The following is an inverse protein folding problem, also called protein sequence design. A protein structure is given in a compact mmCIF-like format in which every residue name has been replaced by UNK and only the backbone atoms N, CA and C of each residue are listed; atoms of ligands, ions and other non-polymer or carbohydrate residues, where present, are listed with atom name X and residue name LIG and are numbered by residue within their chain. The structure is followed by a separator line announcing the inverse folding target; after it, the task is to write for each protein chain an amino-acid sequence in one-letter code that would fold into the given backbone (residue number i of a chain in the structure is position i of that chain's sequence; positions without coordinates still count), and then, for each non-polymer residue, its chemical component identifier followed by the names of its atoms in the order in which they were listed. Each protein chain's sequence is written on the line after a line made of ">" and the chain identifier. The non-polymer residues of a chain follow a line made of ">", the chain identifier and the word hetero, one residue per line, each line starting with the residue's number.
data_IF_103726221824
#
_entry.id   IF_103726221824
#
_cell.length_a   1.000
_cell.length_b   1.000
_cell.length_c   1.000
_cell.angle_alpha   90.00
_cell.angle_beta   90.00
_cell.angle_gamma   90.00
#
_symmetry.space_group_name_H-M   'P 1'
#
loop_
_entity.id
_entity.type
_entity.pdbx_description
1 polymer ?
#
# COMPACT_ATOMS: atom_id res chain seq x y z
N UNK A 1 -5.29 60.37 37.64
CA UNK A 1 -5.08 59.05 38.40
C UNK A 1 -6.47 58.22 37.52
N UNK A 2 -6.56 57.83 36.31
CA UNK A 2 -7.80 56.61 36.01
C UNK A 2 -7.34 56.36 34.31
N UNK A 3 -6.20 55.40 34.41
CA UNK A 3 -5.88 54.78 32.99
C UNK A 3 -5.11 53.46 32.80
N UNK A 4 -4.81 52.88 34.41
CA UNK A 4 -3.96 51.35 34.27
C UNK A 4 -4.99 50.86 34.84
N UNK A 5 -6.20 50.46 35.40
CA UNK A 5 -6.93 49.52 35.83
C UNK A 5 -7.46 48.32 34.81
N UNK A 6 -7.77 49.05 33.08
CA UNK A 6 -8.56 48.11 32.71
C UNK A 6 -7.57 47.05 31.38
N UNK A 7 -6.73 46.90 31.45
CA UNK A 7 -4.98 46.17 30.75
C UNK A 7 -4.65 44.66 31.44
N UNK A 8 -4.72 44.78 32.73
CA UNK A 8 -5.10 43.66 33.31
C UNK A 8 -5.70 42.41 33.40
N UNK A 9 -7.23 42.82 32.70
CA UNK A 9 -8.24 41.57 33.58
C UNK A 9 -8.17 40.45 31.98
N UNK A 10 -7.86 41.08 30.77
CA UNK A 10 -8.08 40.73 29.40
C UNK A 10 -7.32 39.41 29.17
N UNK A 11 -5.95 39.95 29.69
CA UNK A 11 -4.74 38.88 29.38
C UNK A 11 -5.03 37.49 29.89
N UNK A 12 -5.81 37.22 31.19
CA UNK A 12 -6.03 36.28 31.85
C UNK A 12 -7.24 35.47 31.07
N UNK A 13 -7.89 36.14 30.44
CA UNK A 13 -9.27 34.86 29.94
C UNK A 13 -9.06 34.37 28.84
N UNK A 14 -8.02 35.61 27.78
CA UNK A 14 -7.64 34.49 26.41
C UNK A 14 -6.43 33.22 26.83
N UNK A 15 -5.62 33.36 27.64
CA UNK A 15 -4.49 32.23 28.16
C UNK A 15 -5.69 30.98 28.69
N UNK A 16 -6.57 31.00 29.22
CA UNK A 16 -6.73 30.25 30.46
C UNK A 16 -8.18 29.32 29.09
N UNK A 17 -8.85 29.96 28.40
CA UNK A 17 -9.49 29.65 27.71
C UNK A 17 -8.54 28.62 26.07
N UNK A 18 -7.46 28.54 25.81
CA UNK A 18 -6.63 28.28 24.67
C UNK A 18 -5.85 27.09 25.62
N UNK A 19 -5.93 27.58 26.95
CA UNK A 19 -4.60 26.24 27.60
C UNK A 19 -6.10 25.24 27.93
N UNK A 20 -7.24 25.18 27.96
CA UNK A 20 -8.44 24.60 28.41
C UNK A 20 -9.08 23.80 27.03
N UNK A 21 -9.05 24.96 26.15
CA UNK A 21 -8.95 24.09 24.83
C UNK A 21 -7.88 23.32 24.10
N UNK A 22 -6.44 23.17 24.32
CA UNK A 22 -5.49 22.55 24.38
C UNK A 22 -5.14 21.28 25.27
N UNK A 23 -5.94 21.15 26.45
CA UNK A 23 -5.89 20.22 27.66
C UNK A 23 -7.34 19.06 27.18
N UNK A 24 -8.35 20.30 26.59
CA UNK A 24 -9.42 19.62 26.22
C UNK A 24 -9.52 18.68 24.70
N UNK A 25 -8.61 19.12 23.72
CA UNK A 25 -8.28 18.79 22.20
C UNK A 25 -7.30 17.26 22.97
N UNK A 26 -5.57 17.79 24.07
CA UNK A 26 -5.33 16.33 24.31
C UNK A 26 -5.56 15.52 24.97
N UNK A 27 -6.71 15.64 25.73
CA UNK A 27 -7.61 14.81 26.64
C UNK A 27 -8.48 13.89 24.77
N UNK A 28 -9.41 14.74 24.20
CA UNK A 28 -9.78 14.18 23.19
C UNK A 28 -8.68 13.58 22.18
N UNK A 29 -7.61 13.99 21.31
CA UNK A 29 -6.46 13.14 21.00
C UNK A 29 -6.04 12.07 21.59
N UNK A 30 -6.19 12.38 23.29
CA UNK A 30 -5.50 10.99 24.03
C UNK A 30 -6.70 9.92 24.06
N UNK A 31 -7.53 9.81 24.46
CA UNK A 31 -9.26 9.34 23.94
C UNK A 31 -9.42 8.43 22.62
N UNK A 32 -8.68 8.99 21.67
CA UNK A 32 -8.53 8.12 20.79
C UNK A 32 -7.68 7.04 20.59
N UNK A 33 -6.75 7.95 21.10
CA UNK A 33 -5.41 6.49 21.18
C UNK A 33 -5.33 5.54 21.96
N UNK A 34 -6.69 5.05 22.54
CA UNK A 34 -6.69 3.86 23.99
C UNK A 34 -7.69 2.79 23.59
N UNK A 35 -7.91 2.27 22.12
CA UNK A 35 -8.57 1.44 21.92
C UNK A 35 -7.66 0.54 21.20
N UNK A 36 -7.96 -0.53 22.05
CA UNK A 36 -7.05 -1.82 21.22
C UNK A 36 -7.74 -1.98 19.94
N UNK A 37 -7.05 -2.83 19.17
CA UNK A 37 -7.45 -3.17 17.90
C UNK A 37 -7.64 -4.68 17.50
N UNK A 38 -8.83 -4.64 16.69
CA UNK A 38 -9.07 -6.44 16.51
C UNK A 38 -8.24 -6.58 15.46
N UNK A 39 -7.32 -7.48 15.08
CA UNK A 39 -6.96 -8.05 13.98
C UNK A 39 -7.56 -8.59 13.10
N UNK A 40 -7.69 -8.87 11.65
CA UNK A 40 -8.34 -9.22 10.91
C UNK A 40 -7.25 -10.52 10.67
N UNK A 41 -5.86 -10.33 10.72
CA UNK A 41 -5.00 -11.35 10.02
C UNK A 41 -3.93 -11.66 11.08
N UNK A 42 -3.25 -12.60 10.94
CA UNK A 42 -1.63 -12.75 11.54
C UNK A 42 -1.14 -13.20 10.84
N UNK A 43 0.08 -12.85 10.14
CA UNK A 43 1.56 -13.34 9.12
C UNK A 43 2.86 -13.52 10.03
N UNK A 44 2.75 -14.48 10.47
CA UNK A 44 4.12 -14.84 10.69
C UNK A 44 4.18 -14.42 12.02
N UNK A 45 3.15 -14.65 13.02
CA UNK A 45 3.35 -14.10 14.18
C UNK A 45 3.13 -12.04 14.35
N UNK A 46 2.82 -11.79 13.08
CA UNK A 46 2.46 -10.25 13.05
C UNK A 46 0.97 -9.81 12.80
N UNK A 47 0.85 -9.11 13.91
CA UNK A 47 -0.37 -8.61 13.67
C UNK A 47 -1.00 -7.60 12.70
N UNK A 48 -1.86 -7.90 11.61
CA UNK A 48 -2.63 -6.59 10.46
C UNK A 48 -4.08 -6.68 10.70
N UNK A 49 -4.49 -5.73 10.32
CA UNK A 49 -5.97 -4.92 10.22
C UNK A 49 -6.67 -5.79 8.46
N UNK A 50 -5.40 -5.27 7.50
CA UNK A 50 -5.38 -6.16 6.38
C UNK A 50 -4.26 -6.62 6.04
N UNK A 51 -3.49 -7.31 5.26
CA UNK A 51 -3.16 -7.91 3.87
C UNK A 51 -2.23 -6.78 4.30
N UNK A 52 -0.76 -6.82 3.96
CA UNK A 52 -0.03 -5.60 4.01
C UNK A 52 0.57 -5.82 2.93
N UNK A 53 0.54 -7.03 1.71
CA UNK A 53 1.53 -6.66 0.61
C UNK A 53 1.34 -8.27 -0.08
N UNK A 54 1.17 -8.78 -1.33
CA UNK A 54 1.00 -10.30 -1.63
C UNK A 54 2.15 -11.14 -1.40
N UNK A 55 2.01 -12.58 -0.91
CA UNK A 55 2.78 -13.45 0.21
C UNK A 55 2.83 -14.53 -0.77
N UNK A 56 3.97 -15.30 -0.64
CA UNK A 56 4.29 -16.49 -1.44
C UNK A 56 3.53 -17.08 -1.73
N UNK A 57 3.19 -17.87 -2.85
CA UNK A 57 2.08 -19.16 -3.15
C UNK A 57 2.44 -20.33 -2.86
N UNK A 58 3.39 -20.16 -2.07
CA UNK A 58 3.96 -21.53 -0.76
C UNK A 58 3.52 -21.35 0.04
N UNK A 59 3.08 -20.17 0.85
CA UNK A 59 2.40 -19.66 2.18
C UNK A 59 1.08 -20.81 2.41
N UNK A 60 0.82 -21.05 3.96
CA UNK A 60 0.04 -21.63 4.40
C UNK A 60 -0.78 -20.93 5.35
N UNK A 61 -2.49 -21.33 4.62
CA UNK A 61 -3.85 -19.95 5.97
C UNK A 61 -4.00 -21.46 6.60
N UNK A 62 -4.66 -21.17 7.63
CA UNK A 62 -5.40 -21.09 8.74
C UNK A 62 -6.38 -19.96 8.77
N UNK A 63 -7.50 -20.54 9.47
CA UNK A 63 -8.60 -19.52 10.42
C UNK A 63 -8.83 -19.70 11.67
N UNK A 64 -9.64 -18.67 12.63
CA UNK A 64 -10.09 -19.06 13.68
C UNK A 64 -10.80 -18.06 13.63
N UNK A 65 -11.93 -18.48 15.03
CA UNK A 65 -13.19 -17.44 14.87
C UNK A 65 -13.20 -16.84 16.55
N UNK A 66 -12.78 -16.15 17.01
CA UNK A 66 -13.20 -15.54 18.94
C UNK A 66 -14.26 -15.65 18.74
N UNK A 67 -14.71 -15.53 20.48
CA UNK A 67 -16.18 -15.69 20.95
C UNK A 67 -16.97 -14.89 20.39
N UNK A 68 -16.54 -13.40 20.10
CA UNK A 68 -17.35 -12.34 19.83
C UNK A 68 -17.79 -12.43 17.92
N UNK A 69 -17.26 -13.71 17.48
CA UNK A 69 -17.65 -13.96 16.07
C UNK A 69 -16.86 -13.29 15.26
N UNK A 70 -15.28 -12.31 15.92
CA UNK A 70 -14.18 -12.01 14.60
C UNK A 70 -13.45 -13.29 14.16
N UNK A 71 -13.60 -13.20 12.80
CA UNK A 71 -12.71 -14.04 12.41
C UNK A 71 -11.44 -13.46 11.47
N UNK A 72 -10.25 -14.31 12.01
CA UNK A 72 -8.93 -14.24 12.33
C UNK A 72 -8.21 -15.35 10.91
N UNK A 73 -7.53 -14.38 10.18
CA UNK A 73 -6.97 -15.60 9.32
C UNK A 73 -5.18 -15.19 9.65
N UNK A 74 -4.91 -16.88 9.62
CA UNK A 74 -3.37 -16.87 10.15
C UNK A 74 -2.84 -17.36 8.63
N UNK A 75 -1.97 -16.87 8.45
CA UNK A 75 -0.76 -17.06 7.36
C UNK A 75 1.14 -16.95 8.01
N UNK A 76 1.36 -18.59 7.77
CA UNK A 76 2.64 -19.24 7.87
C UNK A 76 3.69 -18.74 6.43
N UNK A 77 4.37 -18.23 6.16
CA UNK A 77 5.16 -18.07 4.76
C UNK A 77 6.30 -18.68 4.85
N UNK A 78 7.09 -19.28 3.95
CA UNK A 78 7.65 -20.21 3.90
C UNK A 78 8.74 -19.82 4.35
N UNK A 79 9.51 -20.27 5.14
CA UNK A 79 10.87 -19.89 6.13
C UNK A 79 10.65 -18.85 7.25
N UNK A 80 9.35 -18.39 7.10
CA UNK A 80 8.59 -17.49 8.13
C UNK A 80 9.21 -16.16 8.13
N UNK A 81 10.00 -15.69 6.56
CA UNK A 81 10.33 -14.47 5.96
C UNK A 81 9.70 -13.91 5.21
N UNK A 82 8.64 -14.57 4.58
CA UNK A 82 7.74 -13.82 3.23
C UNK A 82 7.19 -12.34 3.09
N UNK A 83 7.39 -11.94 4.18
CA UNK A 83 7.34 -10.31 4.35
C UNK A 83 8.68 -9.51 4.23
N UNK A 84 8.49 -7.93 3.40
CA UNK A 84 9.13 -7.37 3.24
C UNK A 84 9.74 -6.62 4.52
N UNK A 85 11.45 -6.07 5.04
CA UNK A 85 11.34 -5.11 6.06
C UNK A 85 10.42 -4.21 6.22
N UNK A 86 10.11 -3.64 5.18
CA UNK A 86 9.37 -2.47 5.09
C UNK A 86 7.46 -2.81 5.83
N UNK A 87 6.74 -3.73 5.21
CA UNK A 87 5.28 -4.69 5.74
C UNK A 87 5.62 -4.74 7.13
N UNK A 88 6.55 -5.96 7.73
CA UNK A 88 6.82 -6.13 8.94
C UNK A 88 6.18 -4.85 9.75
N UNK A 89 7.07 -3.61 9.70
CA UNK A 89 7.02 -1.86 9.99
C UNK A 89 5.50 -1.74 10.49
N UNK A 90 4.53 -2.07 9.34
CA UNK A 90 3.40 -1.92 9.42
C UNK A 90 2.34 -2.64 10.99
N UNK A 91 2.91 -3.90 10.82
CA UNK A 91 2.44 -5.04 11.68
C UNK A 91 1.87 -3.92 13.52
N UNK A 92 0.83 -4.24 13.62
CA UNK A 92 0.24 -3.88 15.18
C UNK A 92 0.94 -4.18 15.92
N UNK A 93 1.51 -3.53 17.09
CA UNK A 93 2.42 -3.69 18.28
C UNK A 93 1.43 -4.90 18.66
N UNK A 94 1.91 -5.62 19.49
CA UNK A 94 1.07 -6.54 20.44
C UNK A 94 0.66 -6.00 21.17
N UNK A 95 1.04 -4.37 22.02
CA UNK A 95 0.50 -4.39 23.24
C UNK A 95 -0.74 -3.90 23.02
N UNK A 96 -1.24 -3.48 21.73
CA UNK A 96 -2.25 -2.66 20.89
C UNK A 96 -3.24 -3.18 20.57
N UNK A 97 -3.10 -5.06 20.68
CA UNK A 97 -3.81 -6.12 19.92
C UNK A 97 -4.67 -6.34 21.06
N UNK A 98 -5.73 -6.53 20.63
CA UNK A 98 -7.20 -7.06 21.74
C UNK A 98 -6.96 -8.58 21.71
N UNK A 99 -6.77 -9.46 22.88
CA UNK A 99 -6.46 -10.85 23.04
C UNK A 99 -5.26 -11.32 21.97
N UNK A 100 -4.26 -10.17 22.50
CA UNK A 100 -3.15 -11.01 21.66
C UNK A 100 -2.30 -12.41 22.27
N UNK A 101 -1.99 -12.07 23.19
CA UNK A 101 -1.07 -13.47 24.08
C UNK A 101 -2.08 -15.06 24.09
N UNK A 102 -3.29 -14.76 23.66
CA UNK A 102 -4.68 -16.03 23.01
C UNK A 102 -4.38 -15.84 21.68
N UNK A 103 -4.33 -15.31 21.27
CA UNK A 103 -4.03 -15.23 19.62
C UNK A 103 -3.32 -15.99 19.06
N UNK A 104 -1.84 -15.45 19.63
CA UNK A 104 -0.65 -16.40 19.41
C UNK A 104 -0.46 -17.82 20.06
N UNK A 105 -0.77 -18.09 21.35
CA UNK A 105 -0.97 -19.43 22.02
C UNK A 105 -1.84 -20.32 21.11
N UNK A 106 -2.72 -19.82 20.38
CA UNK A 106 -3.83 -20.60 19.56
C UNK A 106 -2.85 -20.98 18.39
N UNK A 107 -2.03 -20.00 17.59
CA UNK A 107 -1.12 -20.34 15.95
C UNK A 107 -0.74 -21.81 16.09
N UNK A 108 0.05 -22.52 17.11
CA UNK A 108 0.46 -24.11 16.66
C UNK A 108 -0.66 -25.17 16.97
N UNK A 109 -1.90 -24.84 17.45
CA UNK A 109 -2.73 -25.88 17.00
C UNK A 109 -4.01 -25.47 16.10
N UNK A 110 -3.40 -24.70 14.97
CA UNK A 110 -4.55 -24.16 13.99
C UNK A 110 -4.12 -25.78 12.83
N UNK A 111 -5.36 -26.08 12.09
CA UNK A 111 -5.24 -26.87 10.68
C UNK A 111 -4.75 -26.03 10.09
N UNK A 112 -3.25 -26.27 9.29
CA UNK A 112 -3.22 -25.07 7.88
C UNK A 112 -3.49 -25.60 6.78
N UNK A 113 -3.91 -24.91 5.32
CA UNK A 113 -3.86 -25.66 4.27
C UNK A 113 -3.15 -24.79 3.17
N UNK A 114 -2.67 -25.22 2.16
CA UNK A 114 -2.35 -25.02 1.12
C UNK A 114 -2.99 -23.14 0.71
N UNK A 115 -2.41 -21.97 0.48
CA UNK A 115 -3.35 -21.18 0.31
C UNK A 115 -3.55 -21.49 -1.34
N UNK A 116 -4.96 -22.40 -1.48
CA UNK A 116 -5.97 -22.29 -2.70
C UNK A 116 -6.80 -20.56 -2.89
N UNK A 117 -6.40 -20.44 -1.92
CA UNK A 117 -6.91 -18.85 -2.04
C UNK A 117 -6.53 -18.50 -3.61
N UNK A 118 -7.08 -18.42 -4.73
CA UNK A 118 -7.22 -17.52 -5.92
C UNK A 118 -7.04 -16.10 -5.82
N UNK A 119 -6.29 -15.38 -4.68
CA UNK A 119 -6.24 -14.18 -5.00
C UNK A 119 -5.17 -14.16 -6.63
N UNK A 120 -5.41 -12.67 -7.09
CA UNK A 120 -5.13 -12.48 -8.78
C UNK A 120 -3.29 -12.96 -8.30
N UNK A 121 -2.87 -13.77 -9.27
CA UNK A 121 -1.64 -14.21 -9.06
C UNK A 121 -0.97 -12.69 -10.11
N UNK A 122 0.02 -12.19 -8.82
CA UNK A 122 1.25 -11.92 -9.17
C UNK A 122 2.33 -12.31 -9.41
N UNK A 123 2.99 -12.04 -10.47
CA UNK A 123 4.45 -13.30 -10.58
C UNK A 123 5.56 -12.57 -10.26
N UNK A 124 5.81 -11.71 -9.08
CA UNK A 124 6.53 -10.64 -8.76
C UNK A 124 6.95 -11.06 -7.13
N UNK A 125 7.65 -11.29 -6.47
CA UNK A 125 8.24 -11.28 -5.03
C UNK A 125 8.63 -10.28 -4.54
N UNK A 126 8.21 -9.29 -3.38
CA UNK A 126 9.12 -8.11 -2.70
C UNK A 126 10.92 -8.35 -2.59
N UNK A 127 11.49 -8.00 -2.98
CA UNK A 127 12.71 -8.00 -2.36
C UNK A 127 14.10 -9.07 -3.52
N UNK A 128 12.90 -9.87 -4.47
CA UNK A 128 13.92 -10.12 -5.90
C UNK A 128 13.60 -9.59 -6.70
N UNK A 129 14.89 -9.40 -8.25
CA UNK A 129 14.81 -8.64 -9.32
C UNK A 129 13.73 -9.00 -9.85
N UNK A 130 13.19 -7.70 -10.27
CA UNK A 130 11.92 -7.20 -11.33
C UNK A 130 12.42 -8.50 -12.59
N UNK A 131 11.60 -9.31 -13.49
CA UNK A 131 11.32 -9.59 -14.78
C UNK A 131 11.76 -9.06 -15.34
N UNK A 132 13.22 -9.35 -16.21
CA UNK A 132 13.22 -8.71 -17.41
C UNK A 132 12.21 -9.05 -18.49
N UNK A 133 12.51 -7.50 -19.15
CA UNK A 133 11.27 -6.97 -19.93
C UNK A 133 11.91 -6.02 -20.83
N UNK A 134 10.86 -6.02 -22.04
CA UNK A 134 11.46 -4.91 -23.57
C UNK A 134 10.24 -4.66 -23.79
N UNK A 135 9.59 -3.71 -23.56
CA UNK A 135 7.80 -3.14 -24.17
C UNK A 135 8.19 -1.71 -24.68
N UNK A 136 7.34 -1.42 -26.00
CA UNK A 136 7.55 -0.42 -26.43
C UNK A 136 6.23 0.50 -26.29
N UNK A 137 6.40 1.75 -25.89
CA UNK A 137 5.88 3.32 -25.69
C UNK A 137 4.81 3.55 -26.53
N UNK A 138 3.60 4.69 -26.53
CA UNK A 138 2.93 5.05 -27.49
C UNK A 138 3.51 5.79 -27.78
N UNK A 139 4.59 6.18 -27.97
CA UNK A 139 5.80 7.05 -28.87
C UNK A 139 6.54 6.27 -29.87
N UNK A 140 6.51 5.00 -29.63
CA UNK A 140 7.24 3.80 -30.34
C UNK A 140 8.95 3.82 -30.20
N UNK A 141 9.02 4.35 -28.62
CA UNK A 141 10.27 4.30 -28.23
C UNK A 141 10.23 2.94 -27.48
N UNK A 142 11.38 1.90 -27.48
CA UNK A 142 11.61 1.14 -26.66
C UNK A 142 12.10 0.94 -25.08
N UNK A 143 11.36 0.39 -23.95
CA UNK A 143 12.04 0.39 -22.79
C UNK A 143 12.13 -1.03 -22.52
N UNK A 144 13.06 -0.91 -21.60
CA UNK A 144 13.78 -1.97 -21.34
C UNK A 144 14.52 -1.92 -19.56
N UNK A 145 15.03 -3.52 -18.74
CA UNK A 145 15.54 -3.40 -18.18
C UNK A 145 16.62 -2.27 -17.93
N UNK A 146 17.21 -2.18 -19.01
CA UNK A 146 18.61 -1.22 -18.54
C UNK A 146 18.53 0.16 -18.50
N UNK A 147 17.35 0.50 -19.22
CA UNK A 147 16.65 1.63 -19.00
C UNK A 147 16.26 2.34 -17.66
N UNK A 148 15.78 1.68 -17.04
CA UNK A 148 15.50 1.73 -15.86
C UNK A 148 16.37 1.77 -14.88
N UNK A 149 17.25 1.13 -14.93
CA UNK A 149 18.76 1.09 -14.03
C UNK A 149 18.89 2.02 -12.63
N UNK A 150 19.26 1.85 -11.88
CA UNK A 150 19.26 2.97 -10.92
C UNK A 150 18.38 4.53 -10.95
N UNK A 151 17.13 4.11 -11.34
CA UNK A 151 15.92 4.72 -11.15
C UNK A 151 14.61 3.96 -10.11
N UNK A 152 14.14 4.76 -9.63
CA UNK A 152 12.77 4.02 -9.04
C UNK A 152 11.65 4.24 -9.82
N UNK A 153 11.21 3.19 -9.88
CA UNK A 153 9.45 2.76 -10.91
C UNK A 153 8.93 2.65 -10.61
N UNK A 154 7.51 2.68 -10.91
CA UNK A 154 5.87 2.35 -10.80
C UNK A 154 4.95 2.23 -11.76
N UNK A 155 5.52 0.93 -11.72
CA UNK A 155 4.33 0.24 -12.72
C UNK A 155 2.58 -0.21 -12.30
N UNK A 156 2.00 0.56 -13.02
CA UNK A 156 0.77 0.52 -13.06
C UNK A 156 -0.22 -0.46 -14.00
N UNK A 157 -0.62 -1.62 -13.61
CA UNK A 157 -1.14 -2.72 -14.96
C UNK A 157 -2.56 -2.52 -14.67
N UNK A 158 -3.06 -2.03 -16.10
CA UNK A 158 -4.75 -1.98 -16.13
C UNK A 158 -5.03 -2.30 -17.56
N UNK A 159 -6.13 -2.61 -17.12
CA UNK A 159 -7.06 -2.64 -18.20
C UNK A 159 -8.09 -1.82 -18.84
N UNK A 160 -8.89 -1.82 -19.99
CA UNK A 160 -9.88 -0.97 -20.22
C UNK A 160 -11.00 -0.84 -19.66
N UNK A 161 -11.05 -2.49 -19.61
CA UNK A 161 -13.18 -2.13 -18.90
C UNK A 161 -12.41 -2.37 -17.74
N UNK A 162 -11.40 -2.22 -16.69
CA UNK A 162 -11.10 -2.10 -15.04
C UNK A 162 -11.90 -0.95 -14.90
N UNK A 163 -12.83 -0.66 -14.27
CA UNK A 163 -13.22 0.54 -13.37
C UNK A 163 -12.75 1.17 -12.61
N UNK A 164 -11.69 0.15 -11.52
CA UNK A 164 -11.27 1.28 -10.58
C UNK A 164 -10.12 1.39 -10.38
N UNK A 165 -9.73 0.65 -12.21
CA UNK A 165 -8.37 1.10 -12.34
C UNK A 165 -7.91 2.68 -13.16
N UNK A 166 -9.32 3.06 -13.81
CA UNK A 166 -9.81 4.60 -14.56
C UNK A 166 -10.38 5.40 -13.22
N UNK A 167 -10.48 5.08 -12.19
CA UNK A 167 -10.73 5.71 -11.08
C UNK A 167 -9.82 6.27 -10.24
N UNK A 168 -8.76 5.68 -10.30
CA UNK A 168 -7.38 5.52 -9.39
C UNK A 168 -6.44 7.11 -9.95
N UNK A 169 -6.35 6.78 -11.71
CA UNK A 169 -5.72 7.15 -12.62
C UNK A 169 -5.49 8.92 -12.27
N UNK A 170 -6.53 10.01 -11.68
CA UNK A 170 -6.33 11.29 -11.73
C UNK A 170 -5.38 11.24 -10.26
N UNK A 171 -5.42 10.24 -9.03
CA UNK A 171 -4.57 10.78 -8.11
C UNK A 171 -2.88 9.61 -8.27
N UNK A 172 -3.22 8.82 -9.20
CA UNK A 172 -1.62 8.52 -9.30
C UNK A 172 -0.93 9.90 -10.79
N UNK A 173 -2.06 10.59 -11.18
CA UNK A 173 -1.11 11.29 -11.89
C UNK A 173 -0.71 12.95 -10.69
N UNK A 174 -1.54 12.82 -10.05
CA UNK A 174 -0.70 13.57 -8.65
C UNK A 174 0.88 12.86 -8.39
N UNK A 175 0.90 12.03 -7.81
CA UNK A 175 1.97 11.59 -7.49
C UNK A 175 3.24 11.85 -8.35
N UNK A 176 2.58 11.13 -9.91
CA UNK A 176 3.80 11.42 -10.80
C UNK A 176 4.20 12.55 -10.92
N UNK A 177 3.49 13.76 -10.49
CA UNK A 177 3.97 15.77 -10.69
C UNK A 177 5.05 15.78 -9.11
N UNK A 178 4.60 14.84 -7.82
CA UNK A 178 5.18 15.03 -7.04
C UNK A 178 6.64 14.31 -6.69
N UNK A 179 6.56 13.19 -7.09
CA UNK A 179 7.82 12.48 -7.66
C UNK A 179 8.66 12.39 -9.07
N UNK A 180 8.98 14.09 -9.55
CA UNK A 180 9.33 14.28 -10.81
C UNK A 180 10.65 12.76 -11.04
N UNK A 181 11.19 12.42 -10.19
CA UNK A 181 12.59 11.29 -10.19
C UNK A 181 12.33 10.04 -10.31
N UNK A 182 11.20 9.82 -10.29
CA UNK A 182 10.12 8.28 -10.06
C UNK A 182 9.60 8.22 -11.75
N UNK A 183 10.54 6.89 -12.10
CA UNK A 183 9.53 6.46 -14.01
C UNK A 183 8.92 6.04 -13.62
N UNK A 184 7.12 6.49 -14.09
CA UNK A 184 5.97 6.00 -14.19
C UNK A 184 5.36 5.44 -15.29
N UNK A 185 5.24 4.01 -15.37
CA UNK A 185 4.81 3.60 -16.43
C UNK A 185 3.57 2.76 -16.52
N UNK A 186 2.50 3.30 -17.19
CA UNK A 186 1.04 2.75 -17.41
C UNK A 186 1.44 1.08 -17.88
N UNK A 187 1.48 0.20 -17.85
CA UNK A 187 1.24 -1.45 -18.27
C UNK A 187 -0.26 -2.03 -19.46
N UNK A 188 -0.57 -1.80 -20.50
CA UNK A 188 -1.41 -2.67 -20.72
C UNK A 188 -1.26 -3.58 -21.80
N UNK A 189 -2.06 -4.66 -22.21
CA UNK A 189 -1.79 -5.49 -23.23
C UNK A 189 -2.56 -4.90 -24.38
N UNK A 190 -3.14 -3.66 -24.19
CA UNK A 190 -4.19 -3.21 -25.29
C UNK A 190 -2.94 -2.31 -26.11
N UNK A 191 -3.36 -2.41 -27.63
CA UNK A 191 -2.59 -1.60 -28.58
C UNK A 191 -3.25 0.21 -28.22
N UNK A 192 -2.54 1.05 -28.45
CA UNK A 192 -2.24 2.33 -28.58
C UNK A 192 -3.69 2.84 -29.03
N UNK A 193 -4.20 2.37 -30.31
CA UNK A 193 -5.45 2.85 -30.30
C UNK A 193 -6.81 2.98 -29.28
N UNK A 194 -6.58 1.71 -28.36
CA UNK A 194 -7.69 1.14 -27.63
C UNK A 194 -7.65 1.64 -26.41
N UNK A 195 -6.12 2.23 -25.80
CA UNK A 195 -6.07 3.12 -24.57
C UNK A 195 -6.41 4.40 -24.88
N UNK A 196 -6.12 5.36 -25.94
CA UNK A 196 -5.96 6.86 -26.40
C UNK A 196 -7.02 7.47 -25.74
N UNK A 197 -7.66 7.20 -25.92
CA UNK A 197 -9.46 7.72 -25.34
C UNK A 197 -9.48 8.09 -23.95
N UNK A 198 -9.23 6.64 -23.54
CA UNK A 198 -9.45 6.45 -21.45
C UNK A 198 -7.85 7.67 -21.18
N UNK A 199 -6.61 7.14 -21.55
CA UNK A 199 -5.94 7.99 -20.86
C UNK A 199 -6.30 9.94 -21.14
N UNK A 200 -6.16 9.98 -22.77
CA UNK A 200 -6.63 11.65 -22.89
C UNK A 200 -7.66 12.24 -22.09
N UNK A 201 -8.92 11.55 -21.41
CA UNK A 201 -9.70 12.19 -20.94
C UNK A 201 -9.14 11.78 -19.44
N UNK A 202 -8.82 11.51 -19.18
CA UNK A 202 -8.10 11.27 -17.33
C UNK A 202 -7.20 12.31 -17.13
N UNK A 203 -6.28 12.92 -18.31
CA UNK A 203 -5.65 13.42 -18.18
C UNK A 203 -4.06 12.37 -17.59
N UNK A 204 -3.77 11.35 -17.66
CA UNK A 204 -3.53 10.61 -17.28
C UNK A 204 -2.11 10.43 -18.18
N UNK A 205 -0.61 10.77 -17.36
CA UNK A 205 0.21 10.92 -18.39
C UNK A 205 1.22 10.55 -17.98
N UNK A 206 1.46 9.33 -17.79
CA UNK A 206 2.64 8.03 -17.65
C UNK A 206 2.88 7.65 -18.80
N UNK A 207 4.12 7.21 -18.72
CA UNK A 207 4.41 6.47 -19.93
C UNK A 207 4.30 5.05 -20.23
N UNK A 208 3.00 5.17 -20.63
CA UNK A 208 2.15 4.28 -21.53
C UNK A 208 2.92 3.13 -22.31
N UNK A 209 3.00 1.72 -21.60
CA UNK A 209 3.66 0.37 -22.47
C UNK A 209 2.50 0.23 -23.06
N UNK A 210 2.28 -0.18 -23.94
CA UNK A 210 1.24 -0.60 -25.04
C UNK A 210 1.93 -2.22 -25.54
N UNK A 211 0.56 -3.23 -25.75
CA UNK A 211 0.95 -4.16 -26.65
C UNK A 211 2.04 -5.34 -25.65
N UNK A 212 1.89 -4.48 -23.87
CA UNK A 212 2.73 -4.88 -22.82
C UNK A 212 2.66 -6.65 -22.52
N UNK A 213 2.94 -7.45 -23.45
CA UNK A 213 2.61 -8.75 -23.53
C UNK A 213 3.55 -9.85 -22.34
N UNK A 214 5.18 -9.15 -22.62
CA UNK A 214 5.86 -9.87 -21.38
C UNK A 214 5.88 -9.32 -19.94
N UNK A 215 5.69 -8.03 -19.64
CA UNK A 215 4.73 -7.62 -18.50
C UNK A 215 3.50 -7.78 -18.34
N UNK A 216 2.76 -7.77 -19.12
CA UNK A 216 1.90 -8.44 -18.97
C UNK A 216 1.15 -10.39 -18.63
N UNK A 217 2.84 -11.00 -18.54
CA UNK A 217 3.05 -12.28 -17.59
C UNK A 217 2.48 -11.60 -16.29
N UNK A 218 2.93 -10.65 -15.79
CA UNK A 218 3.53 -10.43 -13.88
C UNK A 218 1.60 -10.70 -13.21
N UNK A 219 0.91 -10.59 -14.44
CA UNK A 219 -0.88 -9.94 -13.53
C UNK A 219 -1.68 -10.83 -14.31
N UNK A 220 -2.81 -11.08 -14.17
CA UNK A 220 -4.25 -11.49 -14.67
C UNK A 220 -5.28 -10.94 -14.27
N UNK A 221 -4.56 -9.83 -12.91
CA UNK A 221 -6.11 -9.19 -12.21
C UNK A 221 -5.39 -7.81 -12.39
N UNK A 222 -6.46 -6.94 -12.41
CA UNK A 222 -6.09 -5.15 -12.27
C UNK A 222 -7.45 -4.85 -11.22
N UNK A 223 -6.81 -3.63 -10.94
CA UNK A 223 -5.79 -3.13 -11.12
C UNK A 223 -4.49 -3.49 -9.81
N UNK A 224 -3.20 -3.72 -10.82
CA UNK A 224 -1.76 -3.82 -9.85
C UNK A 224 -0.89 -2.49 -10.12
N UNK A 225 -0.10 -2.90 -9.02
CA UNK A 225 0.77 -1.44 -8.76
C UNK A 225 2.17 -2.21 -8.84
N UNK A 226 3.20 -1.59 -8.91
CA UNK A 226 4.17 -2.70 -8.41
C UNK A 226 5.33 -1.24 -8.49
N UNK A 227 6.18 -1.47 -7.61
CA UNK A 227 7.28 -0.19 -6.65
C UNK A 227 8.62 -1.27 -6.74
N UNK A 228 9.80 -0.67 -7.92
CA UNK A 228 10.97 -1.00 -8.21
C UNK A 228 11.83 0.01 -7.49
N UNK A 229 12.54 -0.80 -6.65
CA UNK A 229 13.95 0.35 -6.05
C UNK A 229 14.99 0.84 -7.18
N UNK A 230 15.69 1.58 -6.90
CA UNK A 230 17.25 2.06 -7.60
C UNK A 230 17.90 0.94 -7.99
N UNK A 231 18.16 -0.25 -7.09
CA UNK A 231 18.94 -1.71 -7.79
C UNK A 231 17.94 -2.38 -8.65
N UNK A 232 16.61 -2.36 -9.16
CA UNK A 232 15.83 -3.41 -9.75
C UNK A 232 14.98 -4.19 -8.72
N UNK A 233 15.14 -4.33 -7.78
CA UNK A 233 14.39 -5.32 -7.06
C UNK A 233 13.00 -4.87 -6.62
N UNK A 234 11.97 -5.60 -6.58
CA UNK A 234 10.75 -5.01 -6.84
C UNK A 234 10.51 -4.84 -5.14
N UNK A 235 10.17 -3.56 -4.76
CA UNK A 235 9.74 -3.28 -3.30
C UNK A 235 8.91 -3.35 -2.63
N UNK A 236 7.62 -3.32 -3.50
CA UNK A 236 6.19 -3.75 -2.99
C UNK A 236 5.68 -4.28 -4.20
N UNK A 237 4.23 -4.83 -4.26
CA UNK A 237 3.52 -5.19 -4.97
C UNK A 237 2.04 -4.91 -4.84
N UNK A 238 1.24 -4.25 -5.09
CA UNK A 238 -0.29 -4.45 -4.61
C UNK A 238 -1.58 -4.19 -5.54
N UNK A 239 -2.35 -5.29 -4.88
CA UNK A 239 -3.65 -6.14 -6.10
C UNK A 239 -4.81 -5.47 -5.05
N UNK A 240 -5.39 -3.96 -6.40
CA UNK A 240 -6.56 -3.31 -5.93
C UNK A 240 -6.13 -1.68 -5.82
N UNK A 241 -6.80 -1.25 -5.41
CA UNK A 241 -6.91 0.38 -4.93
C UNK A 241 -7.62 1.25 -4.22
N UNK A 242 -7.63 0.03 -3.14
CA UNK A 242 -8.05 0.96 -1.82
C UNK A 242 -7.51 1.87 -1.57
N UNK A 243 -7.99 3.06 -0.96
CA UNK A 243 -7.28 4.23 -0.06
C UNK A 243 -6.65 3.83 0.93
N UNK A 244 -6.47 2.73 1.59
CA UNK A 244 -5.10 2.13 2.46
C UNK A 244 -4.10 1.72 1.74
N UNK A 245 -4.59 0.70 0.58
CA UNK A 245 -3.37 0.65 -0.55
C UNK A 245 -3.01 1.45 -1.07
N UNK A 246 -3.41 2.81 -1.65
CA UNK A 246 -3.19 3.91 -2.57
C UNK A 246 -1.95 4.79 -1.16
N UNK A 247 -2.47 5.08 0.04
CA UNK A 247 -1.55 5.73 1.16
C UNK A 247 -0.31 4.86 1.03
N UNK A 248 -0.38 3.59 1.65
CA UNK A 248 0.80 2.52 1.64
C UNK A 248 1.40 3.23 0.38
N UNK A 249 1.32 2.66 -0.78
CA UNK A 249 2.05 3.08 -1.84
C UNK A 249 2.76 3.96 -2.07
N UNK A 250 1.90 5.58 -1.07
CA UNK A 250 2.28 6.58 -1.83
C UNK A 250 3.58 6.84 -0.56
N UNK A 251 3.58 6.55 0.78
CA UNK A 251 4.07 6.79 1.51
C UNK A 251 5.37 5.99 1.17
N UNK A 252 5.62 4.61 0.68
CA UNK A 252 6.79 3.80 0.09
C UNK A 252 7.51 4.55 -0.76
N UNK A 253 6.91 5.10 -1.98
CA UNK A 253 7.45 5.95 -2.90
C UNK A 253 8.20 6.87 -2.16
N UNK A 254 7.45 7.85 -1.61
CA UNK A 254 8.02 9.16 -1.32
C UNK A 254 9.55 8.35 -0.31
N UNK A 255 9.54 7.24 0.42
CA UNK A 255 10.64 6.22 0.80
C UNK A 255 11.67 6.22 -0.28
N UNK A 256 11.23 5.52 -0.78
CA UNK A 256 11.78 5.19 -1.76
C UNK A 256 12.91 6.12 -2.79
N UNK A 257 12.07 7.38 -3.14
CA UNK A 257 12.84 8.48 -3.72
C UNK A 257 13.16 9.54 -3.26
N UNK A 258 14.31 9.42 -2.24
CA UNK A 258 14.78 10.17 -1.19
C UNK A 258 15.91 10.35 -2.13
#
# INVERSE_FOLDING_TARGET
>A
MKRFQLILILISVATLSSLVIFFVNRKSEVRMAEQMVIPSMVIDGLFFTERPEPLPETSMAGFFKEPDGNRISVIETPDGNGLSDWSKKLAIPKERVRNADSILALLPTLKYYKTSMKLGKIGVVAGEMMPQFSEKDTTGRIWSSDDIEGKVVMFNFWNITCGPCIAEMPELEQWRKEFPQVLFFSVSRHPKEKIRDIVKRRDFNFIHLVDADSLGKITSVYPVTVLVDAAGRVDMAEIGTTPRQRYLLHQRLGELSK
#
